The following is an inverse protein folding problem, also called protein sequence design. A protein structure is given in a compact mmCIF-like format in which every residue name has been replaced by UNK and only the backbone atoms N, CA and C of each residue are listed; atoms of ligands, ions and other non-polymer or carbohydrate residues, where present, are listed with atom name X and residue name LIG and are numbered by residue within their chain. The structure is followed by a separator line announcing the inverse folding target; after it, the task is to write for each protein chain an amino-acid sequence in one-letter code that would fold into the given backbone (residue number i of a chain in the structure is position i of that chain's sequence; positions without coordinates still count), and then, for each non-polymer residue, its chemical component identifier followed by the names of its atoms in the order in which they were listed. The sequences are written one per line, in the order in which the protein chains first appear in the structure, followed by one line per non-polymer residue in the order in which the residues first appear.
data_IF_891077301101
#
_entry.id   IF_891077301101
#
_cell.length_a   1.000
_cell.length_b   1.000
_cell.length_c   1.000
_cell.angle_alpha   90.00
_cell.angle_beta   90.00
_cell.angle_gamma   90.00
#
_symmetry.space_group_name_H-M   'P 1'
#
loop_
_entity.id
_entity.type
_entity.pdbx_description
1 polymer ?
#
# COMPACT_ATOMS: atom_id res chain seq x y z
N UNK A 1 -16.39 41.42 -2.72
CA UNK A 1 -17.27 40.72 -1.99
C UNK A 1 -16.58 39.18 -1.98
N UNK A 2 -16.05 39.03 -1.18
CA UNK A 2 -14.95 37.91 -1.06
C UNK A 2 -16.03 36.46 -0.61
N UNK A 3 -15.67 35.36 -1.43
CA UNK A 3 -16.59 34.35 -1.22
C UNK A 3 -15.93 33.18 0.04
N UNK A 4 -16.32 32.98 1.15
CA UNK A 4 -15.79 32.17 2.15
C UNK A 4 -16.02 30.97 2.20
N UNK A 5 -15.20 30.19 1.42
CA UNK A 5 -15.32 28.88 1.58
C UNK A 5 -15.50 27.90 2.57
N UNK A 6 -16.80 27.65 3.17
CA UNK A 6 -17.13 26.64 4.79
C UNK A 6 -16.56 25.20 3.88
N UNK A 7 -15.81 24.59 4.93
CA UNK A 7 -15.37 23.18 4.65
C UNK A 7 -15.74 22.36 6.27
N UNK A 8 -17.09 21.41 6.17
CA UNK A 8 -17.06 21.05 7.11
C UNK A 8 -16.98 19.89 6.92
N UNK A 9 -15.95 18.90 8.07
CA UNK A 9 -15.32 17.55 8.11
C UNK A 9 -16.55 16.52 8.74
N UNK A 10 -17.22 15.93 7.85
CA UNK A 10 -18.63 15.26 8.29
C UNK A 10 -17.74 13.67 8.55
N UNK A 11 -17.94 13.05 9.45
CA UNK A 11 -17.78 11.68 9.66
C UNK A 11 -18.92 10.76 8.37
N UNK A 12 -18.70 10.42 7.44
CA UNK A 12 -19.16 9.29 7.04
C UNK A 12 -19.58 8.34 7.78
N UNK A 13 -20.18 7.80 8.12
CA UNK A 13 -20.41 6.47 8.89
C UNK A 13 -20.75 5.52 7.73
N UNK A 14 -20.20 5.11 7.23
CA UNK A 14 -20.42 4.00 6.23
C UNK A 14 -21.47 2.75 6.91
N UNK A 15 -22.54 2.53 6.21
CA UNK A 15 -23.51 1.62 6.48
C UNK A 15 -22.56 -0.28 6.22
N UNK A 16 -23.45 -1.00 6.93
CA UNK A 16 -22.70 -2.53 6.40
C UNK A 16 -21.77 -2.92 5.26
N UNK A 17 -23.02 -2.39 4.41
CA UNK A 17 -22.42 -3.00 2.82
C UNK A 17 -21.44 -2.18 2.39
N UNK A 18 -21.36 -0.62 2.28
CA UNK A 18 -20.72 -0.04 2.15
C UNK A 18 -19.31 -0.54 3.02
N UNK A 19 -18.98 -0.59 4.00
CA UNK A 19 -17.89 -1.25 4.71
C UNK A 19 -17.27 -2.37 4.51
N UNK A 20 -18.40 -3.12 4.26
CA UNK A 20 -17.68 -4.57 3.49
C UNK A 20 -17.30 -4.36 2.08
N UNK A 21 -17.83 -3.69 1.36
CA UNK A 21 -17.03 -3.01 -0.07
C UNK A 21 -16.20 -2.45 -0.19
N UNK A 22 -16.11 -1.45 0.91
CA UNK A 22 -14.19 -0.59 0.87
C UNK A 22 -13.20 -2.20 1.65
N UNK A 23 -13.55 -2.73 2.91
CA UNK A 23 -13.18 -3.91 3.21
C UNK A 23 -12.28 -4.90 2.12
N UNK A 24 -13.40 -5.04 1.30
CA UNK A 24 -12.85 -5.95 0.32
C UNK A 24 -12.42 -5.31 -0.80
N UNK A 25 -12.40 -4.00 -1.48
CA UNK A 25 -11.26 -3.46 -2.08
C UNK A 25 -10.07 -3.11 -1.52
N UNK A 26 -9.69 -2.68 -0.29
CA UNK A 26 -9.01 -2.68 0.55
C UNK A 26 -8.03 -4.38 0.35
N UNK A 27 -8.33 -5.14 0.57
CA UNK A 27 -8.07 -6.78 0.87
C UNK A 27 -7.66 -7.21 -0.85
N UNK A 28 -8.16 -6.31 -2.21
CA UNK A 28 -7.61 -6.38 -3.16
C UNK A 28 -6.27 -5.68 -3.70
N UNK A 29 -6.30 -4.70 -2.62
CA UNK A 29 -5.03 -3.65 -2.46
C UNK A 29 -4.02 -4.72 -2.28
N UNK A 30 -4.12 -4.85 -1.04
CA UNK A 30 -3.22 -5.67 -0.17
C UNK A 30 -2.49 -6.71 -1.03
N UNK A 31 -3.49 -7.79 -1.46
CA UNK A 31 -2.81 -8.84 -2.49
C UNK A 31 -2.25 -8.36 -3.79
N UNK A 32 -2.63 -7.47 -4.34
CA UNK A 32 -1.86 -6.39 -5.16
C UNK A 32 -0.78 -5.96 -4.78
N UNK A 33 -0.32 -5.35 -4.05
CA UNK A 33 0.83 -5.24 -3.01
C UNK A 33 1.78 -6.56 -2.69
N UNK A 34 0.99 -7.18 -1.81
CA UNK A 34 2.13 -8.40 -1.63
C UNK A 34 2.74 -9.07 -3.02
N UNK A 35 1.74 -9.56 -4.17
CA UNK A 35 2.27 -9.64 -5.57
C UNK A 35 3.28 -8.84 -5.75
N UNK A 36 2.67 -7.32 -5.89
CA UNK A 36 4.65 -6.22 -6.20
C UNK A 36 5.26 -6.39 -5.91
N UNK A 37 5.28 -6.19 -4.27
CA UNK A 37 6.78 -6.77 -3.93
C UNK A 37 6.99 -7.93 -3.99
N UNK A 38 6.10 -9.09 -4.28
CA UNK A 38 6.71 -10.29 -4.39
C UNK A 38 7.54 -10.20 -5.68
N UNK A 39 6.90 -9.61 -6.54
CA UNK A 39 8.03 -9.45 -8.11
C UNK A 39 8.73 -8.37 -8.18
N UNK A 40 9.12 -7.75 -7.38
CA UNK A 40 10.18 -6.45 -6.68
C UNK A 40 11.16 -7.30 -6.45
N UNK A 41 10.88 -8.39 -5.50
CA UNK A 41 12.21 -9.20 -4.81
C UNK A 41 12.76 -9.91 -5.71
N UNK A 42 12.02 -10.71 -6.54
CA UNK A 42 12.20 -11.87 -7.11
C UNK A 42 13.18 -11.62 -8.57
N UNK A 43 12.77 -10.21 -8.89
CA UNK A 43 13.45 -9.96 -10.41
C UNK A 43 14.39 -8.34 -9.97
N UNK A 44 14.42 -8.13 -8.29
CA UNK A 44 15.37 -7.52 -8.02
C UNK A 44 14.66 -5.84 -8.69
N UNK A 45 13.95 -5.76 -8.75
CA UNK A 45 13.53 -4.32 -9.38
C UNK A 45 13.04 -3.67 -8.32
N UNK A 46 13.55 -2.32 -8.06
CA UNK A 46 13.64 -1.18 -7.34
C UNK A 46 12.74 -0.02 -8.04
N UNK A 47 13.03 -0.03 -9.28
CA UNK A 47 12.17 0.95 -9.73
C UNK A 47 10.81 1.16 -10.53
N UNK A 48 10.36 1.94 -9.93
CA UNK A 48 8.57 2.13 -9.92
C UNK A 48 8.25 1.71 -11.60
N UNK A 49 9.05 2.03 -12.32
CA UNK A 49 8.77 2.08 -14.13
C UNK A 49 8.70 0.81 -14.37
N UNK A 50 9.60 -0.29 -14.23
CA UNK A 50 9.89 -1.23 -14.62
C UNK A 50 8.85 -2.22 -13.40
N UNK A 51 8.89 -1.77 -12.34
CA UNK A 51 7.81 -2.79 -11.71
C UNK A 51 6.24 -2.33 -12.50
N UNK A 52 5.77 -1.23 -12.20
CA UNK A 52 4.64 -0.66 -13.05
C UNK A 52 4.23 -1.40 -14.49
N UNK A 53 5.50 -1.78 -15.18
CA UNK A 53 5.37 -2.48 -16.47
C UNK A 53 5.27 -3.96 -16.09
N UNK A 54 5.86 -4.53 -15.15
CA UNK A 54 5.78 -6.00 -15.04
C UNK A 54 4.16 -6.27 -14.45
N UNK A 55 4.14 -5.62 -13.81
CA UNK A 55 2.67 -5.85 -12.44
C UNK A 55 1.07 -5.33 -13.36
N UNK A 56 1.71 -4.10 -14.04
CA UNK A 56 0.56 -3.23 -14.28
C UNK A 56 -0.77 -4.54 -15.55
N UNK A 57 -0.26 -4.86 -16.19
CA UNK A 57 -1.26 -5.66 -16.76
C UNK A 57 -1.60 -6.45 -16.32
N UNK A 58 -1.61 -7.34 -15.05
CA UNK A 58 -2.54 -8.08 -14.39
C UNK A 58 -3.12 -7.56 -13.26
N UNK A 59 -2.90 -6.39 -12.71
CA UNK A 59 -3.18 -5.79 -12.15
C UNK A 59 -4.51 -4.71 -12.72
N UNK A 60 -4.47 -4.17 -14.31
CA UNK A 60 -5.43 -4.04 -14.96
C UNK A 60 -6.63 -5.20 -15.40
N UNK A 61 -6.23 -6.51 -15.35
CA UNK A 61 -7.34 -7.47 -15.36
C UNK A 61 -8.11 -7.29 -13.87
N UNK A 62 -8.21 -7.17 -12.75
CA UNK A 62 -8.11 -7.05 -11.47
C UNK A 62 -9.35 -5.61 -11.27
N UNK A 63 -10.16 -5.41 -10.47
CA UNK A 63 -11.34 -4.70 -9.94
C UNK A 63 -10.72 -3.81 -9.89
N UNK A 64 -9.32 -3.32 -9.53
CA UNK A 64 -8.76 -2.20 -9.06
C UNK A 64 -8.68 -1.39 -9.88
N UNK A 65 -9.55 0.01 -9.92
CA UNK A 65 -9.09 0.79 -11.17
C UNK A 65 -7.73 1.46 -11.35
N UNK A 66 -7.46 1.80 -12.82
CA UNK A 66 -6.21 2.13 -13.06
C UNK A 66 -5.46 3.39 -11.83
N UNK A 67 -6.16 3.91 -10.85
CA UNK A 67 -5.28 4.94 -10.16
C UNK A 67 -5.02 3.81 -9.00
N UNK A 68 -5.83 2.63 -8.44
CA UNK A 68 -5.24 2.07 -7.26
C UNK A 68 -3.97 0.80 -7.58
N UNK A 69 -4.29 0.98 -9.07
CA UNK A 69 -2.89 0.14 -8.98
C UNK A 69 -1.96 0.69 -9.44
N UNK A 70 -1.85 2.06 -9.65
CA UNK A 70 -0.61 3.09 -9.46
C UNK A 70 -0.23 3.83 -8.03
N UNK A 71 -1.21 3.60 -7.40
CA UNK A 71 -0.68 3.98 -6.18
C UNK A 71 -0.57 2.75 -5.41
N UNK A 72 -1.04 1.85 -5.44
CA UNK A 72 -0.05 0.14 -5.20
C UNK A 72 0.79 0.34 -5.49
N UNK A 73 1.56 -0.21 -6.53
CA UNK A 73 3.16 0.35 -6.75
C UNK A 73 3.51 0.92 -6.68
N UNK A 74 3.69 2.41 -6.22
CA UNK A 74 4.18 3.45 -5.27
C UNK A 74 4.59 3.10 -4.45
N UNK A 75 3.44 2.36 -3.83
CA UNK A 75 3.54 2.19 -2.20
C UNK A 75 4.95 0.82 -1.74
N UNK A 76 4.65 -0.11 -2.59
CA UNK A 76 5.78 -0.91 -2.54
C UNK A 76 6.88 -0.25 -2.48
N UNK A 77 7.60 0.68 -3.89
CA UNK A 77 8.48 1.02 -4.02
C UNK A 77 9.04 2.28 -3.00
N UNK A 78 7.98 2.86 -2.15
CA UNK A 78 8.44 3.94 -1.04
C UNK A 78 8.66 2.99 0.16
N UNK A 79 8.22 2.19 0.11
CA UNK A 79 8.24 0.62 1.36
C UNK A 79 9.74 -0.01 1.08
N UNK A 80 10.32 -0.12 0.27
CA UNK A 80 11.66 -0.37 -0.15
C UNK A 80 12.61 0.56 -0.07
N UNK A 81 12.07 2.04 -0.57
CA UNK A 81 12.75 2.94 -0.30
C UNK A 81 12.93 3.11 1.89
N UNK A 82 11.81 3.37 2.35
CA UNK A 82 11.74 3.81 3.46
C UNK A 82 13.08 2.56 4.11
N UNK A 83 13.00 0.63 3.84
CA UNK A 83 13.48 -0.56 4.26
C UNK A 83 15.16 0.30 4.42
N UNK A 84 15.34 0.71 3.44
CA UNK A 84 16.97 1.15 3.07
C UNK A 84 17.42 2.72 3.82
N UNK A 85 16.21 3.10 3.74
CA UNK A 85 16.60 4.33 4.86
C UNK A 85 16.38 4.06 6.56
N UNK A 86 15.88 2.53 6.63
CA UNK A 86 15.85 2.39 8.27
C UNK A 86 17.29 1.52 8.34
N UNK A 87 17.83 0.56 6.98
CA UNK A 87 19.14 0.26 7.37
C UNK A 87 20.23 0.99 7.54
N UNK A 88 20.35 2.20 6.60
CA UNK A 88 21.23 3.39 6.14
C UNK A 88 21.46 4.07 7.71
N UNK A 89 19.74 4.53 8.44
CA UNK A 89 20.24 4.83 10.29
C UNK A 89 20.38 4.21 10.76
N UNK A 90 20.55 2.86 10.80
CA UNK A 90 21.21 1.81 12.01
C UNK A 90 19.51 1.16 12.46
N UNK A 91 18.70 1.73 12.51
CA UNK A 91 16.97 1.19 12.65
C UNK A 91 16.89 0.39 13.03
N UNK A 92 17.49 -0.63 11.60
CA UNK A 92 17.63 -2.13 11.12
C UNK A 92 19.05 -2.55 11.14
N UNK A 93 19.25 -3.36 11.89
CA UNK A 93 20.45 -4.08 12.66
C UNK A 93 20.60 -5.42 12.42
N UNK A 94 21.60 -6.12 12.69
CA UNK A 94 21.73 -7.91 12.58
C UNK A 94 21.00 -8.62 12.16
N UNK A 95 20.03 -9.41 12.77
CA UNK A 95 19.02 -10.20 12.53
C UNK A 95 18.00 -9.54 11.56
N UNK A 96 17.31 -8.60 11.98
CA UNK A 96 16.00 -7.71 12.00
C UNK A 96 16.34 -6.93 10.17
N UNK A 97 17.88 -6.63 9.58
CA UNK A 97 18.35 -6.48 8.97
C UNK A 97 18.21 -7.37 7.80
N UNK A 98 18.76 -8.14 8.34
CA UNK A 98 19.23 -9.58 7.13
C UNK A 98 17.65 -10.30 6.93
N UNK A 99 16.58 -10.53 7.65
CA UNK A 99 15.56 -10.91 7.42
C UNK A 99 14.51 -9.79 6.76
N UNK A 100 14.78 -8.44 7.14
CA UNK A 100 14.12 -7.41 6.32
C UNK A 100 14.25 -7.28 4.65
N UNK A 101 16.35 -7.86 4.35
CA UNK A 101 16.64 -7.92 3.23
C UNK A 101 15.94 -9.15 2.07
N UNK A 102 15.93 -10.15 3.12
CA UNK A 102 16.00 -11.61 2.49
C UNK A 102 14.53 -12.08 2.39
N UNK A 103 13.57 -10.80 2.28
CA UNK A 103 12.07 -10.98 2.06
C UNK A 103 11.51 -10.35 1.18
N UNK A 104 10.20 -9.96 0.71
CA UNK A 104 9.31 -9.71 0.00
C UNK A 104 9.09 -8.70 1.22
N UNK A 105 8.79 -7.34 1.13
CA UNK A 105 8.12 -6.22 2.23
C UNK A 105 6.65 -6.70 2.59
N UNK A 106 6.60 -6.98 3.37
CA UNK A 106 4.63 -7.16 3.77
C UNK A 106 4.48 -6.05 4.82
N UNK A 107 5.32 -4.57 4.85
CA UNK A 107 5.17 -3.04 5.15
C UNK A 107 3.92 -2.79 4.51
N UNK A 108 3.77 -3.41 3.37
CA UNK A 108 2.27 -2.67 2.70
C UNK A 108 1.26 -3.11 2.83
N UNK A 109 1.06 -3.98 3.73
CA UNK A 109 -0.27 -4.34 4.23
C UNK A 109 -1.13 -3.19 4.60
N UNK A 110 -2.54 -2.35 4.56
CA UNK A 110 -3.13 -1.96 5.15
C UNK A 110 -3.67 -3.34 6.19
N UNK A 111 -3.52 -2.73 7.12
CA UNK A 111 -3.72 -3.34 8.64
C UNK A 111 -4.86 -2.80 9.35
N UNK A 112 -6.04 -2.73 9.47
CA UNK A 112 -7.21 -2.68 10.13
C UNK A 112 -6.85 -2.11 11.44
N UNK A 113 -6.35 -0.96 11.87
CA UNK A 113 -6.48 -0.22 13.26
C UNK A 113 -7.63 -0.29 13.57
N UNK A 114 -8.29 -0.96 14.72
CA UNK A 114 -9.21 -1.34 15.22
C UNK A 114 -10.18 0.15 14.51
N UNK A 115 -10.84 0.08 14.10
CA UNK A 115 -12.18 1.66 14.51
C UNK A 115 -13.23 1.37 15.74
N UNK A 116 -12.46 1.11 16.85
CA UNK A 116 -13.05 0.86 18.11
C UNK A 116 -14.10 2.04 18.15
N UNK A 117 -15.71 1.35 18.22
CA UNK A 117 -16.50 1.94 18.12
C UNK A 117 -16.57 2.48 19.53
N UNK A 118 -16.95 3.66 19.48
CA UNK A 118 -17.60 4.38 21.04
C UNK A 118 -18.80 4.50 20.39
N UNK A 119 -19.80 4.08 20.86
CA UNK A 119 -20.98 3.89 21.61
C UNK A 119 -21.43 5.10 22.39
#
# INVERSE_FOLDING_TARGET
MTVVKVVVQMRLLPNEAQAAAMAATLHMCNSAADRASRVAFERDVRSRNDLQKLVYGEMRESRLGAQAAVRTVKKVVDAYASLLASVRTGNLAGLRRAKAEGSATHRTRYRPRGFERHS
#
